data_IF_070261460518
#
_entry.id   IF_070261460518
#
_cell.length_a   1.000
_cell.length_b   1.000
_cell.length_c   1.000
_cell.angle_alpha   90.00
_cell.angle_beta   90.00
_cell.angle_gamma   90.00
#
_symmetry.space_group_name_H-M   'P 1'
#
loop_
_entity.id
_entity.type
_entity.pdbx_description
1 polymer ?
#
# COMPACT_ATOMS: atom_id res chain seq x y z
N UNK A 1 13.21 -16.27 -0.47
CA UNK A 1 12.21 -16.83 -1.53
C UNK A 1 12.52 -17.15 -3.11
N UNK A 2 12.94 -18.28 -3.67
CA UNK A 2 13.81 -18.57 -5.13
C UNK A 2 13.19 -18.32 -6.32
N UNK A 3 12.90 -17.98 -6.87
CA UNK A 3 12.23 -18.35 -8.78
C UNK A 3 12.90 -19.62 -8.91
N UNK A 4 12.19 -20.33 -9.18
CA UNK A 4 12.85 -21.90 -10.11
C UNK A 4 12.95 -21.60 -11.87
N UNK A 5 12.70 -20.49 -12.15
CA UNK A 5 12.90 -19.91 -13.28
C UNK A 5 13.89 -18.41 -13.45
N UNK A 6 14.28 -18.08 -14.65
CA UNK A 6 15.19 -16.67 -14.75
C UNK A 6 14.01 -15.55 -14.91
N UNK A 7 14.14 -15.05 -13.93
CA UNK A 7 13.14 -13.65 -14.41
C UNK A 7 13.58 -12.76 -15.08
N UNK A 8 12.40 -11.93 -16.06
CA UNK A 8 13.52 -10.54 -17.07
C UNK A 8 14.14 -9.82 -16.43
N UNK A 9 15.10 -9.30 -16.87
CA UNK A 9 16.20 -8.61 -15.97
C UNK A 9 15.84 -7.20 -16.58
N UNK A 10 15.54 -6.08 -15.52
CA UNK A 10 14.52 -4.77 -16.24
C UNK A 10 15.84 -3.78 -16.15
N UNK A 11 17.00 -4.23 -15.88
CA UNK A 11 18.35 -3.23 -16.01
C UNK A 11 17.95 -2.12 -14.46
N UNK A 12 17.29 -2.15 -13.52
CA UNK A 12 17.15 -1.32 -12.57
C UNK A 12 18.76 -0.47 -12.18
N UNK A 13 19.60 -1.36 -11.76
CA UNK A 13 20.72 -0.74 -11.39
C UNK A 13 21.20 -1.58 -10.19
N UNK A 14 22.39 -1.73 -9.79
CA UNK A 14 23.24 -2.58 -9.04
C UNK A 14 22.82 -2.43 -7.22
N UNK A 15 22.44 -1.28 -7.12
CA UNK A 15 21.82 -0.61 -5.52
C UNK A 15 20.44 -1.48 -5.52
N UNK A 16 19.17 -1.17 -6.77
CA UNK A 16 18.27 -1.45 -6.26
C UNK A 16 18.08 -2.99 -6.76
N UNK A 17 18.86 -3.98 -7.18
CA UNK A 17 19.18 -5.46 -7.27
C UNK A 17 20.11 -5.82 -5.83
N UNK A 18 21.13 -5.52 -5.34
CA UNK A 18 20.83 -5.33 -4.04
C UNK A 18 19.78 -5.21 -2.67
N UNK A 19 19.39 -3.92 -2.95
CA UNK A 19 18.14 -3.82 -2.08
C UNK A 19 17.01 -5.09 -2.20
N UNK A 20 16.83 -5.40 -3.54
CA UNK A 20 15.63 -6.41 -3.51
C UNK A 20 16.16 -7.75 -3.05
N UNK A 21 17.37 -8.29 -3.48
CA UNK A 21 18.05 -9.52 -2.80
C UNK A 21 17.81 -9.41 -1.36
N UNK A 22 18.31 -8.02 -0.58
CA UNK A 22 18.04 -8.11 0.81
C UNK A 22 16.85 -7.97 1.17
N UNK A 23 15.98 -7.48 0.82
CA UNK A 23 14.52 -7.57 1.68
C UNK A 23 13.69 -8.91 1.16
N UNK A 24 14.62 -9.73 0.25
CA UNK A 24 13.86 -10.58 -0.71
C UNK A 24 14.01 -11.55 0.30
N UNK A 25 15.84 -11.82 1.31
CA UNK A 25 16.31 -12.14 2.31
C UNK A 25 15.34 -12.41 3.43
N UNK A 26 15.36 -11.23 3.90
CA UNK A 26 14.56 -10.52 4.94
C UNK A 26 12.95 -11.14 4.84
N UNK A 27 12.20 -10.84 3.95
CA UNK A 27 10.80 -11.61 3.73
C UNK A 27 10.25 -12.96 3.61
N UNK A 28 11.76 -13.67 3.33
CA UNK A 28 12.10 -15.31 3.20
C UNK A 28 12.20 -15.55 4.78
N UNK A 29 13.11 -14.84 6.03
CA UNK A 29 12.93 -15.50 7.05
C UNK A 29 12.03 -15.17 7.90
N UNK A 30 11.59 -14.07 7.79
CA UNK A 30 10.39 -13.28 9.19
C UNK A 30 9.02 -13.12 8.82
N UNK A 31 8.68 -13.17 7.21
CA UNK A 31 7.90 -12.81 6.97
C UNK A 31 6.53 -14.31 6.24
N UNK A 32 7.59 -15.05 5.49
CA UNK A 32 6.75 -16.08 4.90
C UNK A 32 6.77 -17.54 5.50
N UNK A 33 7.47 -17.49 6.40
CA UNK A 33 7.34 -18.63 7.22
C UNK A 33 6.16 -18.58 8.34
N UNK A 34 5.73 -17.56 8.54
CA UNK A 34 4.06 -17.18 9.34
C UNK A 34 3.25 -15.95 8.66
N UNK A 35 3.34 -16.25 7.29
CA UNK A 35 1.94 -15.69 6.30
C UNK A 35 0.54 -16.32 6.78
N UNK A 36 0.88 -17.46 6.44
CA UNK A 36 -0.96 -18.82 7.02
C UNK A 36 -1.15 -17.69 7.97
N UNK A 37 -0.59 -18.34 9.13
CA UNK A 37 -0.70 -17.28 10.55
C UNK A 37 -1.62 -16.43 10.44
N UNK A 38 -0.64 -15.40 9.78
CA UNK A 38 -0.89 -14.06 9.68
C UNK A 38 -2.17 -14.01 9.02
N UNK A 39 -3.06 -14.47 8.03
CA UNK A 39 -4.29 -14.64 7.81
C UNK A 39 -4.90 -15.25 8.34
N UNK A 40 -4.82 -16.14 8.56
CA UNK A 40 -5.91 -16.85 10.16
C UNK A 40 -5.69 -16.61 10.98
N UNK A 41 -5.24 -16.06 11.18
CA UNK A 41 -5.53 -15.00 13.17
C UNK A 41 -6.07 -13.56 12.91
N UNK A 42 -5.62 -12.85 11.66
CA UNK A 42 -6.39 -11.87 11.07
C UNK A 42 -5.53 -10.59 12.11
N UNK A 43 -4.23 -10.80 12.14
CA UNK A 43 -3.27 -9.93 13.14
C UNK A 43 -1.86 -9.53 12.53
N UNK A 44 -1.59 -8.49 12.67
CA UNK A 44 -0.13 -7.64 11.59
C UNK A 44 0.53 -8.42 12.65
N UNK A 45 1.85 -8.99 13.03
CA UNK A 45 2.59 -9.59 13.98
C UNK A 45 3.69 -8.16 14.14
N UNK A 46 3.45 -7.68 15.27
CA UNK A 46 4.28 -6.37 15.68
C UNK A 46 5.31 -6.32 15.97
N UNK A 47 6.21 -7.54 16.02
CA UNK A 47 7.68 -7.24 15.80
C UNK A 47 8.11 -6.76 14.67
N UNK A 48 7.71 -6.86 13.37
CA UNK A 48 8.66 -6.80 12.00
C UNK A 48 8.15 -5.11 12.08
N UNK A 49 7.65 -4.35 13.21
CA UNK A 49 7.97 -2.67 12.84
C UNK A 49 9.51 -2.30 13.17
N UNK A 50 9.84 -2.54 14.49
CA UNK A 50 11.46 -2.53 14.71
C UNK A 50 12.84 -3.08 13.63
N UNK A 51 12.02 -4.45 13.08
CA UNK A 51 12.52 -4.86 11.79
C UNK A 51 12.53 -4.52 10.98
N UNK A 52 12.11 -3.60 10.25
CA UNK A 52 11.72 -2.75 9.23
C UNK A 52 12.65 -1.67 9.24
N UNK A 53 12.80 -0.96 10.39
CA UNK A 53 13.46 0.01 10.80
C UNK A 53 14.79 -0.17 10.86
N UNK A 54 15.36 -1.09 11.27
CA UNK A 54 16.63 -1.87 11.22
C UNK A 54 17.22 -1.75 9.69
N UNK A 55 16.19 -1.98 8.94
CA UNK A 55 16.28 -2.49 7.98
C UNK A 55 16.69 -1.02 6.88
N UNK A 56 16.19 0.23 7.65
CA UNK A 56 15.74 1.46 7.34
C UNK A 56 14.47 0.96 6.09
N UNK A 57 13.59 0.27 5.85
CA UNK A 57 12.56 0.30 5.22
C UNK A 57 11.67 1.31 5.57
N UNK A 58 11.17 1.59 6.38
CA UNK A 58 10.22 3.02 7.33
C UNK A 58 10.31 3.85 6.31
N UNK A 59 11.50 4.45 6.40
CA UNK A 59 12.17 5.95 5.74
C UNK A 59 12.82 5.45 4.40
N UNK A 60 12.30 5.08 3.49
CA UNK A 60 12.83 4.86 2.11
C UNK A 60 13.08 5.92 1.57
N UNK A 61 12.14 6.74 1.21
CA UNK A 61 12.02 7.91 0.60
C UNK A 61 11.82 9.52 1.33
N UNK A 62 12.76 9.03 2.66
CA UNK A 62 12.91 10.09 3.25
C UNK A 62 14.26 10.95 3.42
N UNK A 63 14.85 11.84 3.40
CA UNK A 63 16.53 12.24 3.01
C UNK A 63 16.78 11.86 4.77
N UNK A 64 18.06 11.26 4.90
CA UNK A 64 19.38 10.84 5.75
C UNK A 64 19.51 12.10 6.96
N UNK A 65 19.11 12.89 6.98
CA UNK A 65 19.06 14.21 7.81
C UNK A 65 17.90 13.81 9.01
N UNK A 66 16.69 13.07 7.96
CA UNK A 66 15.63 12.79 9.36
C UNK A 66 15.74 11.05 9.49
N UNK A 67 16.70 10.41 9.13
CA UNK A 67 17.13 9.22 9.58
C UNK A 67 16.75 8.40 8.61
N UNK A 68 16.42 8.90 7.38
CA UNK A 68 15.76 8.26 5.91
C UNK A 68 16.92 7.40 5.57
N UNK A 69 16.54 6.70 4.35
CA UNK A 69 17.92 6.10 3.06
C UNK A 69 17.67 7.25 1.70
N UNK A 70 17.00 7.94 1.75
CA UNK A 70 17.31 8.46 0.80
C UNK A 70 17.00 8.24 -0.70
N UNK A 71 16.25 6.49 -0.58
CA UNK A 71 16.28 5.80 -1.95
C UNK A 71 15.51 5.89 -3.40
N UNK A 72 14.36 7.08 -2.97
CA UNK A 72 13.54 7.39 -3.70
C UNK A 72 12.20 6.32 -4.21
N UNK A 73 11.35 6.27 -4.84
CA UNK A 73 10.17 5.47 -5.00
C UNK A 73 10.61 3.88 -5.75
N UNK A 74 11.67 4.13 -6.82
CA UNK A 74 11.74 3.00 -7.53
C UNK A 74 12.16 2.36 -6.08
N UNK A 75 13.08 2.61 -5.34
CA UNK A 75 13.55 1.19 -4.30
C UNK A 75 12.48 0.87 -3.22
N UNK A 76 11.33 2.21 -3.18
CA UNK A 76 10.26 1.99 -2.13
C UNK A 76 9.47 0.53 -2.76
N UNK A 77 8.99 0.78 -4.42
CA UNK A 77 8.30 0.13 -5.04
C UNK A 77 9.10 -1.35 -4.70
N UNK A 78 10.49 -1.95 -5.00
CA UNK A 78 10.99 -2.77 -4.90
C UNK A 78 10.91 -3.22 -3.59
N UNK A 79 10.56 -2.42 -2.19
CA UNK A 79 10.76 -3.10 -1.20
C UNK A 79 9.59 -3.49 -0.86
N UNK A 80 8.63 -2.92 -1.70
CA UNK A 80 6.74 -3.65 -1.14
C UNK A 80 6.67 -4.73 -1.95
N UNK A 81 7.29 -4.58 -3.04
CA UNK A 81 7.22 -5.94 -3.76
C UNK A 81 7.70 -6.96 -3.06
N UNK A 82 8.71 -6.96 -2.74
CA UNK A 82 9.09 -8.39 -2.10
C UNK A 82 8.44 -8.44 -0.95
N UNK A 83 8.40 -7.75 0.11
CA UNK A 83 7.45 -7.72 1.40
C UNK A 83 6.09 -8.28 0.74
N UNK A 84 5.39 -7.92 -0.45
CA UNK A 84 4.10 -8.73 -0.75
C UNK A 84 4.24 -9.84 -1.37
N UNK A 85 5.00 -10.35 -1.77
CA UNK A 85 5.58 -11.54 -2.29
C UNK A 85 5.43 -12.63 -1.40
N UNK A 86 5.83 -12.50 -0.28
CA UNK A 86 6.10 -12.98 1.14
C UNK A 86 4.49 -12.80 1.88
N UNK A 87 3.62 -11.88 1.94
CA UNK A 87 2.54 -11.64 2.26
C UNK A 87 2.18 -9.94 2.35
N UNK A 88 1.39 -10.25 1.19
CA UNK A 88 0.67 -8.77 1.22
C UNK A 88 -0.20 -8.21 1.99
N UNK A 89 -0.77 -8.63 2.57
CA UNK A 89 -1.68 -8.11 4.23
C UNK A 89 -0.10 -7.25 4.60
N UNK A 90 0.83 -7.77 5.22
CA UNK A 90 1.93 -7.23 5.32
C UNK A 90 2.31 -6.18 4.63
N UNK A 91 2.57 -6.07 3.83
CA UNK A 91 3.18 -5.22 2.41
C UNK A 91 1.84 -3.98 2.48
N UNK A 92 0.84 -3.75 2.60
CA UNK A 92 0.07 -3.23 2.85
C UNK A 92 0.32 -2.27 3.83
N UNK A 93 0.22 -2.82 5.11
CA UNK A 93 0.73 -2.36 6.26
C UNK A 93 1.77 -1.12 6.15
N UNK A 94 3.06 -2.04 6.04
CA UNK A 94 4.15 -1.44 5.31
C UNK A 94 3.67 -0.25 4.50
N UNK A 95 3.24 -0.01 3.81
CA UNK A 95 2.97 0.87 2.77
C UNK A 95 2.10 2.24 3.41
N UNK A 96 1.22 1.70 3.81
CA UNK A 96 0.66 2.98 4.69
C UNK A 96 1.37 3.11 5.96
N UNK A 97 1.92 2.79 6.72
CA UNK A 97 3.03 3.68 7.62
C UNK A 97 3.95 4.45 6.14
N UNK A 98 4.65 3.51 5.53
CA UNK A 98 6.09 4.00 5.00
C UNK A 98 5.63 5.89 4.33
N UNK A 99 4.46 5.20 2.99
CA UNK A 99 4.10 6.14 2.06
C UNK A 99 3.17 7.24 2.40
N UNK A 100 2.07 6.42 3.41
CA UNK A 100 0.88 7.27 3.74
C UNK A 100 0.78 8.41 4.52
N UNK A 101 1.40 7.19 5.70
CA UNK A 101 2.16 8.45 6.93
C UNK A 101 3.16 9.19 6.57
N UNK A 102 4.42 8.61 6.49
CA UNK A 102 5.71 9.12 6.93
C UNK A 102 6.15 9.87 5.64
N UNK A 103 6.00 9.95 4.10
CA UNK A 103 6.19 10.29 3.43
C UNK A 103 5.26 11.61 3.33
N UNK A 104 3.87 11.56 3.61
CA UNK A 104 3.26 12.46 3.93
C UNK A 104 3.58 13.83 5.36
N UNK A 105 4.18 13.05 5.84
CA UNK A 105 4.82 14.16 7.10
C UNK A 105 6.22 14.47 6.59
N UNK A 106 6.91 14.23 5.96
CA UNK A 106 8.48 14.25 5.21
C UNK A 106 8.48 15.20 3.99
N UNK A 107 6.95 15.10 3.44
CA UNK A 107 6.89 16.22 2.18
C UNK A 107 5.82 17.34 2.58
N UNK A 108 5.10 17.53 3.60
CA UNK A 108 4.04 18.51 3.90
C UNK A 108 4.37 19.08 5.34
N UNK A 109 5.17 18.56 6.17
CA UNK A 109 5.60 19.04 7.47
C UNK A 109 6.38 20.05 7.70
N UNK A 110 6.32 20.96 8.54
CA UNK A 110 7.51 22.15 9.00
C UNK A 110 8.15 21.22 9.48
N UNK A 111 9.57 22.17 9.52
CA UNK A 111 11.25 21.51 10.00
C UNK A 111 10.76 20.89 11.56
N UNK A 112 9.77 21.16 12.19
CA UNK A 112 9.59 20.73 14.05
C UNK A 112 8.47 19.89 13.66
N UNK A 113 7.79 19.60 12.59
CA UNK A 113 6.99 18.20 12.95
C UNK A 113 8.27 17.33 11.76
N UNK A 114 8.61 17.52 11.35
CA UNK A 114 9.68 16.36 10.70
C UNK A 114 10.35 15.87 11.54
N UNK A 115 11.36 16.83 12.42
CA UNK A 115 11.98 16.33 13.42
C UNK A 115 11.53 15.81 14.60
N UNK A 116 9.98 16.21 15.31
CA UNK A 116 9.24 15.28 16.01
C UNK A 116 8.58 14.37 15.76
N UNK A 117 8.17 13.63 14.48
CA UNK A 117 7.66 13.13 14.14
C UNK A 117 8.18 11.56 13.41
N UNK A 118 9.44 12.27 12.51
CA UNK A 118 9.89 11.01 11.83
C UNK A 118 10.50 10.13 12.20
N UNK A 119 11.70 10.81 13.00
CA UNK A 119 12.51 9.56 13.98
C UNK A 119 11.80 8.14 14.54
N UNK A 120 10.77 8.06 15.40
CA UNK A 120 10.32 7.02 15.89
C UNK A 120 9.64 6.63 14.60
N UNK A 121 8.90 7.39 14.00
CA UNK A 121 7.93 6.69 12.80
C UNK A 121 9.19 5.47 11.91
N UNK A 122 10.25 6.37 11.43
CA UNK A 122 11.36 5.64 10.60
C UNK A 122 12.34 4.48 11.71
N UNK A 123 12.33 4.33 12.53
CA UNK A 123 12.71 3.70 13.97
C UNK A 123 11.87 2.38 14.12
N UNK A 124 10.80 2.64 13.37
CA UNK A 124 9.62 1.59 14.11
C UNK A 124 8.78 1.07 15.31
N UNK A 125 9.08 2.20 16.16
CA UNK A 125 8.96 2.90 17.40
C UNK A 125 7.65 3.21 17.68
N UNK A 126 7.15 4.28 16.70
CA UNK A 126 5.72 4.40 16.53
C UNK A 126 5.18 3.91 15.29
N UNK A 127 3.90 4.00 15.14
CA UNK A 127 3.23 3.45 14.05
C UNK A 127 2.30 4.16 13.09
N UNK A 128 2.48 4.61 12.05
CA UNK A 128 1.54 5.45 11.28
C UNK A 128 0.26 5.11 10.33
N UNK A 129 -0.39 5.98 10.50
CA UNK A 129 -1.44 5.47 9.39
C UNK A 129 -1.82 6.72 9.05
N UNK A 130 -3.04 6.69 7.90
CA UNK A 130 -3.45 8.08 7.26
C UNK A 130 -4.89 7.52 7.11
N UNK A 131 -5.88 8.78 7.41
CA UNK A 131 -7.24 8.70 7.78
C UNK A 131 -7.83 9.91 7.00
N UNK A 132 -8.89 9.29 6.02
CA UNK A 132 -9.01 9.92 4.52
C UNK A 132 -10.91 9.56 4.42
N UNK A 133 -10.82 8.31 4.30
CA UNK A 133 -12.10 8.11 4.15
C UNK A 133 -13.06 8.13 5.32
N UNK A 134 -14.28 7.95 4.69
CA UNK A 134 -15.34 7.84 5.78
C UNK A 134 -16.53 6.87 5.40
N UNK A 135 -17.37 6.41 6.40
CA UNK A 135 -18.79 5.28 6.33
C UNK A 135 -19.26 6.06 4.60
N UNK A 136 -20.06 7.07 4.40
CA UNK A 136 -20.13 7.32 3.78
C UNK A 136 -19.41 8.53 2.15
N UNK A 137 -18.32 8.55 2.52
CA UNK A 137 -16.94 9.63 1.26
C UNK A 137 -16.12 8.78 1.10
N UNK A 138 -15.85 7.45 0.43
CA UNK A 138 -15.24 6.59 -0.17
C UNK A 138 -14.48 7.19 -1.14
N UNK A 139 -15.10 6.91 -2.02
CA UNK A 139 -14.74 7.54 -3.67
C UNK A 139 -14.99 8.75 -3.49
N UNK A 140 -15.95 9.60 -3.38
CA UNK A 140 -16.59 10.87 -3.11
C UNK A 140 -15.75 11.32 -1.94
N UNK A 141 -14.46 11.21 -1.94
CA UNK A 141 -13.56 11.52 -1.03
C UNK A 141 -13.84 12.90 0.02
N UNK A 142 -13.90 13.82 -0.91
CA UNK A 142 -14.12 15.27 -0.61
C UNK A 142 -14.93 15.59 -0.15
N UNK A 143 -16.40 14.54 -0.37
CA UNK A 143 -17.35 14.99 0.59
C UNK A 143 -17.12 14.32 1.90
N UNK A 144 -16.28 14.20 2.50
CA UNK A 144 -15.93 13.86 3.92
C UNK A 144 -16.52 15.41 4.65
N UNK A 145 -17.11 14.50 6.57
CA UNK A 145 -17.95 15.46 7.40
C UNK A 145 -17.27 15.44 8.30
N UNK A 146 -16.29 14.83 8.52
CA UNK A 146 -15.68 15.20 10.17
C UNK A 146 -15.18 16.28 10.13
N UNK A 147 -15.73 17.11 11.45
CA UNK A 147 -15.86 18.35 11.08
C UNK A 147 -14.39 19.07 12.15
N UNK A 148 -13.29 19.95 11.83
CA UNK A 148 -12.58 20.38 12.83
C UNK A 148 -12.79 21.43 12.95
N UNK A 149 -13.57 21.99 14.24
CA UNK A 149 -14.14 23.42 14.69
C UNK A 149 -12.87 24.18 15.10
N UNK A 150 -12.20 25.36 14.26
CA UNK A 150 -11.80 26.48 15.38
C UNK A 150 -11.72 26.69 16.84
N UNK A 151 -11.14 27.06 17.86
CA UNK A 151 -11.12 27.28 18.99
C UNK A 151 -10.03 28.21 19.50
N UNK A 152 -9.18 28.82 18.09
CA UNK A 152 -8.02 29.81 18.00
C UNK A 152 -6.91 29.25 18.65
N UNK A 153 -6.04 28.42 19.31
CA UNK A 153 -4.71 27.72 19.66
C UNK A 153 -5.28 26.28 19.45
N UNK A 154 -6.52 25.58 19.21
CA UNK A 154 -6.32 24.33 19.04
C UNK A 154 -7.61 23.94 17.88
N UNK A 155 -8.15 22.90 17.64
CA UNK A 155 -8.88 22.25 17.16
C UNK A 155 -9.74 21.53 17.72
N UNK A 156 -10.92 21.42 17.64
CA UNK A 156 -11.94 20.29 18.14
C UNK A 156 -12.54 19.51 17.46
N UNK A 157 -11.99 18.26 16.92
CA UNK A 157 -12.59 17.15 15.75
C UNK A 157 -13.64 16.55 16.36
N UNK A 158 -14.67 16.16 15.42
CA UNK A 158 -15.74 15.39 15.67
C UNK A 158 -16.42 14.74 14.46
N UNK A 159 -16.43 13.24 14.52
CA UNK A 159 -16.75 12.37 13.31
C UNK A 159 -15.73 11.09 13.18
N UNK A 160 -16.13 10.38 11.99
CA UNK A 160 -15.54 8.83 12.23
C UNK A 160 -14.62 8.78 11.09
N UNK A 161 -13.38 8.56 11.08
CA UNK A 161 -12.77 7.43 9.80
C UNK A 161 -13.11 5.93 9.66
N UNK A 162 -12.99 5.64 8.19
CA UNK A 162 -13.49 4.17 8.32
C UNK A 162 -12.52 3.42 7.24
N UNK A 163 -12.27 2.31 7.24
CA UNK A 163 -11.24 1.43 6.70
C UNK A 163 -9.58 1.67 6.65
N UNK A 164 -9.45 2.47 8.16
CA UNK A 164 -7.87 2.89 8.12
C UNK A 164 -7.23 1.78 7.97
N UNK A 165 -5.80 1.59 7.44
CA UNK A 165 -4.91 0.69 7.76
C UNK A 165 -4.24 1.09 8.72
N UNK A 166 -3.87 0.37 9.58
CA UNK A 166 -2.55 0.11 10.61
C UNK A 166 -3.71 1.14 11.70
N UNK A 167 -4.56 1.12 11.73
CA UNK A 167 -5.44 2.19 12.34
C UNK A 167 -5.51 1.63 14.18
N UNK A 168 -5.93 0.16 14.44
CA UNK A 168 -6.13 -0.17 15.68
C UNK A 168 -4.82 0.05 16.52
N UNK A 169 -2.90 0.53 15.91
CA UNK A 169 -2.42 -0.02 16.25
C UNK A 169 -1.18 1.65 16.08
N UNK A 170 -2.04 2.86 15.17
CA UNK A 170 -0.91 4.26 15.26
C UNK A 170 -1.33 4.65 16.30
N UNK A 171 -0.21 5.09 16.25
CA UNK A 171 0.23 6.20 17.34
C UNK A 171 0.57 7.72 16.52
N UNK A 172 0.26 7.74 15.41
CA UNK A 172 0.03 8.89 14.70
C UNK A 172 -0.55 8.61 13.32
N UNK A 173 -1.20 9.58 13.28
CA UNK A 173 -2.44 9.69 12.19
C UNK A 173 -2.55 10.64 11.34
N UNK A 174 -2.06 10.92 9.90
CA UNK A 174 -2.09 11.74 9.22
C UNK A 174 -3.85 11.85 9.14
N UNK A 175 -4.60 12.81 9.10
CA UNK A 175 -5.95 13.25 9.34
C UNK A 175 -6.63 13.87 8.35
N UNK A 176 -7.52 13.78 7.46
CA UNK A 176 -8.14 15.41 6.67
C UNK A 176 -9.98 15.93 7.41
N UNK A 177 -10.06 16.83 7.58
CA UNK A 177 -11.23 17.02 7.99
C UNK A 177 -11.50 18.15 7.35
N UNK A 178 -12.98 18.67 7.78
CA UNK A 178 -13.62 19.92 7.54
C UNK A 178 -13.37 20.77 8.39
N UNK A 179 -12.72 21.96 7.97
CA UNK A 179 -12.33 23.16 8.70
C UNK A 179 -13.48 24.08 8.92
N UNK A 180 -13.65 24.33 7.01
CA UNK A 180 -14.90 25.33 6.41
C UNK A 180 -15.75 24.30 5.71
N UNK A 181 -16.54 24.05 6.28
CA UNK A 181 -18.16 23.03 5.50
C UNK A 181 -18.73 24.27 4.58
N UNK A 182 -18.52 25.60 4.19
CA UNK A 182 -19.05 25.99 3.37
C UNK A 182 -18.16 26.49 1.91
N UNK A 183 -16.93 25.92 2.41
CA UNK A 183 -16.16 25.82 0.89
C UNK A 183 -15.89 25.19 0.36
N UNK A 184 -16.60 23.66 0.60
CA UNK A 184 -16.69 22.59 -0.44
C UNK A 184 -15.15 22.02 0.19
N UNK A 185 -14.39 21.42 -1.15
CA UNK A 185 -13.10 20.60 -0.73
C UNK A 185 -12.04 21.72 -0.72
N UNK A 186 -12.53 22.98 -0.68
CA UNK A 186 -11.40 24.02 -0.51
C UNK A 186 -11.55 24.32 1.24
N UNK A 187 -12.55 23.72 1.74
CA UNK A 187 -12.46 23.41 3.63
C UNK A 187 -11.96 22.48 4.08
N UNK A 188 -11.38 21.95 3.26
CA UNK A 188 -10.52 20.28 4.22
C UNK A 188 -9.09 20.99 4.51
N UNK A 189 -8.58 20.42 5.51
CA UNK A 189 -7.27 20.57 6.52
C UNK A 189 -6.87 19.29 6.61
N UNK A 190 -5.42 19.31 6.94
CA UNK A 190 -4.89 18.03 6.87
C UNK A 190 -4.21 18.11 8.49
N UNK A 191 -4.13 17.15 9.86
CA UNK A 191 -3.93 16.90 10.88
C UNK A 191 -2.68 15.92 11.04
N UNK A 192 -1.77 16.49 11.83
CA UNK A 192 -1.01 14.96 12.52
C UNK A 192 -1.62 14.70 13.89
N UNK A 193 -2.55 13.97 14.00
CA UNK A 193 -2.96 12.97 15.20
C UNK A 193 -2.24 12.25 16.17
N UNK A 194 -1.91 12.75 17.51
CA UNK A 194 -1.22 11.68 18.22
C UNK A 194 -2.25 10.92 19.02
N UNK A 195 -1.79 9.70 19.34
CA UNK A 195 -2.56 8.31 19.57
C UNK A 195 -3.14 8.94 20.99
N UNK A 196 -2.81 9.48 22.16
CA UNK A 196 -2.84 9.96 23.16
C UNK A 196 -3.78 11.28 23.52
N UNK A 197 -4.28 11.51 22.17
CA UNK A 197 -5.27 13.08 22.64
C UNK A 197 -6.68 12.68 22.52
N UNK A 198 -7.03 13.19 23.91
CA UNK A 198 -8.39 12.77 24.30
C UNK A 198 -9.71 13.63 23.40
N UNK A 199 -10.55 12.58 23.28
CA UNK A 199 -11.57 12.34 22.12
C UNK A 199 -11.23 11.34 21.28
N UNK A 200 -9.54 10.97 20.93
CA UNK A 200 -9.79 9.77 19.88
C UNK A 200 -9.48 8.57 20.55
N UNK A 201 -10.16 7.94 19.69
CA UNK A 201 -10.52 6.32 20.17
C UNK A 201 -10.48 5.54 18.75
N UNK A 202 -10.23 4.19 18.51
CA UNK A 202 -10.72 3.56 17.50
C UNK A 202 -12.11 2.38 17.91
N UNK A 203 -13.00 1.92 17.21
CA UNK A 203 -13.71 1.21 17.44
C UNK A 203 -13.13 -0.44 16.72
N UNK A 204 -14.17 -1.47 17.05
CA UNK A 204 -13.36 -3.14 16.53
C UNK A 204 -12.59 -3.11 15.19
N UNK A 205 -11.32 -4.05 15.04
CA UNK A 205 -10.99 -4.12 14.37
C UNK A 205 -11.96 -4.50 13.17
N UNK A 206 -11.66 -4.69 12.06
CA UNK A 206 -12.57 -5.14 11.20
C UNK A 206 -11.96 -6.65 10.45
N UNK A 207 -13.54 -7.44 10.59
CA UNK A 207 -12.72 -9.07 9.62
C UNK A 207 -13.06 -8.64 8.25
N UNK A 208 -12.52 -8.92 7.48
CA UNK A 208 -11.45 -8.54 6.24
C UNK A 208 -12.26 -9.96 5.36
N UNK A 209 -12.38 -9.55 4.05
CA UNK A 209 -11.80 -10.69 2.87
C UNK A 209 -10.84 -11.41 2.88
N UNK A 210 -9.70 -10.27 2.26
CA UNK A 210 -8.25 -10.67 2.69
C UNK A 210 -7.74 -9.93 2.95
N UNK A 211 -6.41 -9.14 2.97
CA UNK A 211 -5.25 -8.59 3.53
C UNK A 211 -5.28 -8.73 5.42
N UNK A 212 -5.64 -9.65 5.84
CA UNK A 212 -6.21 -10.12 6.61
C UNK A 212 -5.29 -9.64 7.61
N UNK A 213 -3.94 -9.98 7.74
CA UNK A 213 -2.84 -9.33 8.67
C UNK A 213 -2.27 -7.56 8.71
N UNK A 214 -3.34 -6.90 7.92
CA UNK A 214 -3.22 -5.43 7.76
C UNK A 214 -4.03 -4.97 8.98
N UNK A 215 -3.70 -4.67 9.81
CA UNK A 215 -4.98 -3.97 11.02
C UNK A 215 -5.80 -3.06 10.71
N UNK A 216 -6.88 -2.88 10.74
CA UNK A 216 -8.03 -2.12 9.97
C UNK A 216 -8.94 -1.88 10.49
N UNK A 217 -9.23 -0.68 11.00
CA UNK A 217 -10.94 -0.03 11.83
C UNK A 217 -11.80 0.91 11.42
N UNK A 218 -12.31 1.17 12.16
CA UNK A 218 -13.07 3.01 12.36
C UNK A 218 -12.15 3.60 13.36
N UNK A 219 -11.88 4.90 12.98
CA UNK A 219 -11.30 5.65 13.98
C UNK A 219 -12.62 6.85 14.15
N UNK A 220 -12.59 7.35 15.49
CA UNK A 220 -13.29 8.10 16.30
C UNK A 220 -13.33 9.39 17.04
N UNK A 221 -13.98 10.06 16.69
CA UNK A 221 -13.18 11.53 17.04
C UNK A 221 -14.69 12.25 17.63
N UNK A 222 -14.44 12.29 19.39
CA UNK A 222 -15.47 12.89 20.10
C UNK A 222 -15.18 13.59 21.04
N UNK A 223 -15.44 15.10 20.54
CA UNK A 223 -14.63 16.48 21.22
C UNK A 223 -12.79 16.22 21.20
N UNK A 224 -12.23 15.95 19.80
CA UNK A 224 -10.82 15.33 20.51
C UNK A 224 -9.51 16.58 19.37
N UNK A 225 -8.96 17.00 20.65
CA UNK A 225 -8.66 18.32 20.99
C UNK A 225 -7.23 18.38 19.76
N UNK A 226 -6.94 19.02 19.07
CA UNK A 226 -5.72 18.70 18.21
C UNK A 226 -5.10 20.32 17.99
N UNK A 227 -3.46 20.75 18.79
CA UNK A 227 -2.92 21.55 18.40
C UNK A 227 -3.17 22.28 17.27
N UNK A 228 -3.28 23.68 17.22
CA UNK A 228 -3.04 24.24 15.69
C UNK A 228 -1.32 24.11 14.73
N UNK A 229 -0.65 23.91 16.01
CA UNK A 229 0.78 23.80 15.55
C UNK A 229 0.82 22.06 14.61
N UNK A 230 -0.29 21.31 14.92
CA UNK A 230 0.05 19.42 14.10
C UNK A 230 -0.90 20.09 12.98
N UNK A 231 -1.34 21.15 12.35
CA UNK A 231 -1.79 21.21 11.26
C UNK A 231 -0.50 21.36 10.15
N UNK A 232 -1.07 19.46 9.47
CA UNK A 232 0.23 19.92 8.14
C UNK A 232 -0.26 20.16 6.70
N UNK A 233 0.57 20.75 6.75
CA UNK A 233 0.30 22.37 5.57
C UNK A 233 -0.52 22.99 6.04
N UNK A 234 -0.88 23.75 4.98
CA UNK A 234 -1.35 24.88 5.45
C UNK A 234 -3.30 24.53 5.68
N UNK A 235 -3.72 25.71 6.62
CA UNK A 235 -5.55 25.60 6.85
C UNK A 235 -6.18 25.70 5.44
N UNK A 236 -7.20 24.73 5.53
CA UNK A 236 -8.03 24.78 4.23
C UNK A 236 -7.33 24.56 3.10
N UNK A 237 -5.64 24.11 3.20
CA UNK A 237 -5.68 23.43 2.05
C UNK A 237 -4.94 21.85 1.81
N UNK A 238 -6.04 21.48 2.68
CA UNK A 238 -5.74 19.61 2.75
C UNK A 238 -5.82 19.20 1.73
N UNK A 239 -6.79 19.64 0.81
CA UNK A 239 -6.75 18.89 -0.63
C UNK A 239 -5.13 18.86 -1.19
N UNK A 240 -4.65 20.13 -1.34
CA UNK A 240 -3.24 20.11 -2.08
C UNK A 240 -2.07 18.84 -0.93
N UNK A 241 -2.25 18.49 0.11
CA UNK A 241 -1.67 17.73 0.86
C UNK A 241 -2.26 16.24 0.36
N UNK A 242 -2.79 16.21 0.56
CA UNK A 242 -4.06 15.16 -0.04
C UNK A 242 -3.11 14.75 -1.58
N UNK A 243 -3.78 15.53 -2.31
CA UNK A 243 -2.92 15.58 -4.06
C UNK A 243 -1.39 14.80 -4.03
N UNK A 244 -0.47 15.56 -3.62
CA UNK A 244 0.45 15.65 -3.27
C UNK A 244 1.24 14.17 -2.97
N UNK A 245 0.10 13.21 -2.21
CA UNK A 245 0.68 12.17 -1.91
C UNK A 245 -0.08 11.13 -2.79
N UNK A 246 -1.30 11.01 -3.41
CA UNK A 246 -1.95 10.19 -3.86
C UNK A 246 -1.30 9.52 -5.31
N UNK A 247 -0.36 10.45 -5.82
CA UNK A 247 0.16 9.65 -7.11
C UNK A 247 1.41 8.98 -6.55
N UNK A 248 1.98 9.08 -5.89
CA UNK A 248 2.64 8.38 -5.22
C UNK A 248 2.26 7.38 -4.43
N UNK A 249 1.57 7.44 -3.67
CA UNK A 249 0.76 5.97 -3.20
C UNK A 249 0.37 5.14 -4.04
N UNK A 250 -0.22 5.68 -5.11
CA UNK A 250 -0.79 4.94 -6.53
C UNK A 250 0.68 3.95 -6.76
N UNK A 251 1.67 5.04 -7.21
CA UNK A 251 2.58 3.69 -7.54
C UNK A 251 3.39 3.22 -6.45
N UNK A 252 3.58 3.40 -5.17
CA UNK A 252 4.00 2.58 -4.49
C UNK A 252 2.97 1.25 -4.45
N UNK A 253 1.53 1.21 -3.21
CA UNK A 253 0.74 0.89 -3.92
C UNK A 253 0.78 -0.25 -4.64
N UNK A 254 0.84 -0.12 -6.19
CA UNK A 254 1.20 -0.72 -7.51
C UNK A 254 2.21 -1.72 -7.43
N UNK A 255 3.25 -1.50 -6.45
CA UNK A 255 3.91 -2.80 -6.06
C UNK A 255 3.48 -4.09 -5.55
N UNK A 256 2.28 -3.94 -4.70
CA UNK A 256 1.33 -5.14 -3.76
C UNK A 256 1.21 -6.26 -4.70
N UNK A 257 0.50 -5.53 -5.99
CA UNK A 257 -0.02 -6.35 -7.15
C UNK A 257 0.93 -7.10 -8.05
N UNK A 258 2.03 -6.93 -8.03
CA UNK A 258 3.72 -7.34 -8.71
C UNK A 258 3.97 -8.30 -7.78
N UNK A 259 4.01 -8.41 -6.28
CA UNK A 259 4.52 -9.33 -5.47
C UNK A 259 3.37 -10.54 -5.21
N UNK A 260 2.18 -10.08 -5.14
CA UNK A 260 1.10 -11.18 -5.48
C UNK A 260 1.51 -11.48 -7.05
N UNK A 261 1.51 -11.31 -7.97
CA UNK A 261 1.64 -11.90 -9.09
C UNK A 261 3.27 -12.65 -9.34
N UNK A 262 4.29 -12.40 -8.29
CA UNK A 262 4.91 -13.36 -8.39
C UNK A 262 5.37 -14.64 -7.50
N UNK A 263 4.64 -14.48 -6.48
CA UNK A 263 4.21 -15.57 -5.66
C UNK A 263 2.98 -16.25 -6.19
N UNK A 264 2.38 -15.98 -7.08
CA UNK A 264 1.60 -16.59 -7.77
C UNK A 264 2.43 -17.94 -8.68
N UNK A 265 3.43 -17.14 -9.40
CA UNK A 265 4.14 -17.98 -10.21
C UNK A 265 4.84 -18.71 -9.84
N UNK A 266 5.82 -18.29 -7.93
CA UNK A 266 6.72 -19.16 -7.30
C UNK A 266 5.93 -20.25 -6.93
N UNK A 267 4.78 -20.27 -6.42
CA UNK A 267 3.85 -21.66 -6.62
C UNK A 267 3.40 -22.36 -7.75
N UNK A 268 2.89 -21.48 -8.63
CA UNK A 268 2.51 -22.68 -10.34
C UNK A 268 3.90 -23.77 -10.83
N UNK A 269 4.77 -22.69 -10.67
CA UNK A 269 5.45 -23.43 -11.92
C UNK A 269 6.56 -25.03 -11.13
N UNK A 270 7.04 -24.63 -10.01
CA UNK A 270 7.16 -26.31 -9.52
C UNK A 270 5.94 -26.85 -9.35
N UNK A 271 4.53 -26.83 -8.78
CA UNK A 271 3.65 -27.68 -8.92
C UNK A 271 3.42 -28.22 -10.28
N UNK A 272 3.37 -27.83 -11.48
CA UNK A 272 3.21 -27.98 -12.47
C UNK A 272 4.25 -29.38 -13.02
N UNK A 273 5.03 -29.28 -12.20
CA UNK A 273 6.53 -30.10 -13.07
C UNK A 273 6.28 -31.23 -11.94
N UNK A 274 5.81 -31.16 -10.67
CA UNK A 274 5.37 -32.05 -9.59
C UNK A 274 4.12 -32.70 -9.88
N UNK A 275 3.55 -32.51 -10.34
CA UNK A 275 1.89 -33.27 -10.33
C UNK A 275 1.62 -33.57 -11.57
N UNK A 276 1.57 -34.87 -11.71
CA UNK A 276 1.69 -36.04 -12.62
C UNK A 276 -0.21 -36.10 -12.92
N UNK A 277 -0.65 -36.23 -14.20
CA UNK A 277 -2.06 -36.90 -14.76
C UNK A 277 -1.67 -37.46 -15.92
N UNK A 278 -2.13 -38.27 -16.42
CA UNK A 278 -2.40 -38.97 -17.73
C UNK A 278 -0.29 -39.65 -18.03
N UNK A 279 -0.58 -40.03 -17.14
CA UNK A 279 1.14 -40.61 -17.13
C UNK A 279 2.19 -39.48 -17.30
N UNK A 280 2.00 -38.23 -17.28
CA UNK A 280 3.16 -37.39 -17.31
C UNK A 280 3.04 -35.61 -16.26
N UNK A 281 4.22 -35.08 -16.34
CA UNK A 281 3.14 -33.90 -15.53
C UNK A 281 2.60 -33.16 -16.23
N UNK A 282 2.01 -32.51 -15.46
CA UNK A 282 0.92 -31.56 -15.81
C UNK A 282 1.64 -30.30 -16.83
N UNK A 283 2.50 -29.61 -16.55
CA UNK A 283 3.33 -28.44 -17.27
C UNK A 283 4.03 -29.44 -18.87
N UNK A 284 3.70 -31.06 -19.06
CA UNK A 284 3.30 -30.85 -20.74
C UNK A 284 2.46 -30.66 -21.21
N UNK A 285 1.43 -30.52 -20.68
CA UNK A 285 0.16 -29.71 -21.49
C UNK A 285 0.17 -28.86 -22.19
N UNK A 286 -0.21 -28.50 -23.39
CA UNK A 286 -0.28 -27.39 -23.58
C UNK A 286 -0.85 -26.29 -23.49
N UNK A 287 -2.27 -26.60 -23.00
CA UNK A 287 -3.26 -25.20 -22.19
C UNK A 287 -2.38 -25.18 -20.80
N UNK A 288 -2.32 -25.76 -20.15
CA UNK A 288 -1.15 -25.57 -18.90
C UNK A 288 0.22 -24.65 -19.44
N UNK A 289 0.76 -24.81 -20.52
CA UNK A 289 1.69 -23.68 -20.81
C UNK A 289 0.91 -23.05 -21.48
N UNK A 290 0.30 -22.81 -22.11
CA UNK A 290 -0.36 -21.39 -22.93
C UNK A 290 -1.08 -20.58 -21.63
N UNK A 291 -1.68 -21.04 -20.27
CA UNK A 291 -1.76 -20.42 -18.81
C UNK A 291 -0.55 -19.63 -18.30
N UNK A 292 0.31 -20.32 -17.80
CA UNK A 292 1.95 -19.83 -17.65
C UNK A 292 2.57 -18.95 -18.81
N UNK A 293 2.33 -18.93 -19.70
CA UNK A 293 2.89 -17.98 -20.57
C UNK A 293 2.17 -16.33 -20.55
N UNK A 294 1.05 -16.65 -20.72
CA UNK A 294 -0.20 -15.47 -20.36
C UNK A 294 0.55 -15.20 -18.70
N UNK A 295 0.47 -15.80 -18.06
CA UNK A 295 1.06 -15.38 -16.57
C UNK A 295 2.03 -14.74 -16.49
N UNK A 296 3.56 -15.01 -17.42
CA UNK A 296 4.64 -14.49 -16.82
C UNK A 296 4.88 -13.22 -17.67
N UNK A 297 3.55 -13.38 -19.21
CA UNK A 297 3.86 -12.28 -19.90
C UNK A 297 3.15 -11.22 -19.36
N UNK A 298 2.27 -10.95 -18.77
CA UNK A 298 1.12 -10.07 -17.93
C UNK A 298 1.94 -9.81 -17.07
N UNK A 299 2.71 -10.59 -16.16
CA UNK A 299 3.62 -9.89 -14.97
C UNK A 299 4.37 -9.36 -15.51
N UNK A 300 5.52 -9.36 -16.45
CA UNK A 300 6.58 -8.93 -16.77
C UNK A 300 5.83 -7.43 -17.35
N UNK A 301 4.95 -7.05 -18.25
CA UNK A 301 4.43 -6.47 -18.67
C UNK A 301 4.03 -4.87 -17.65
N UNK A 302 3.83 -5.52 -16.28
CA UNK A 302 3.24 -5.30 -15.01
C UNK A 302 4.56 -4.44 -14.30
N UNK A 303 4.93 -5.70 -14.30
CA UNK A 303 6.77 -4.80 -13.67
C UNK A 303 7.15 -4.13 -14.59
N UNK A 304 7.30 -3.73 -15.93
CA UNK A 304 7.71 -2.66 -16.67
C UNK A 304 7.33 -1.32 -16.75
N UNK A 305 6.06 -1.60 -16.31
CA UNK A 305 4.85 -0.54 -16.67
C UNK A 305 5.44 0.19 -14.99
N UNK A 306 5.36 -0.67 -13.93
CA UNK A 306 4.88 0.15 -12.35
C UNK A 306 6.74 0.49 -12.32
N UNK A 307 7.36 0.03 -12.42
CA UNK A 307 9.01 0.41 -12.36
C UNK A 307 9.26 1.91 -13.07
N UNK A 308 8.85 1.45 -14.48
CA UNK A 308 9.04 3.22 -15.18
C UNK A 308 8.33 4.31 -15.02
N UNK A 309 6.91 4.59 -14.15
CA UNK A 309 6.56 4.95 -13.34
C UNK A 309 6.81 5.58 -12.04
N UNK A 310 7.83 4.64 -11.49
CA UNK A 310 8.42 4.75 -10.39
C UNK A 310 9.63 5.45 -10.23
N UNK A 311 10.03 5.46 -11.11
CA UNK A 311 11.47 6.05 -11.62
C UNK A 311 11.31 7.14 -12.49
N UNK A 312 10.22 7.41 -12.88
CA UNK A 312 9.30 8.95 -13.37
C UNK A 312 9.08 9.91 -12.39
N UNK A 313 8.47 8.96 -10.67
CA UNK A 313 8.41 9.93 -9.60
C UNK A 313 9.72 10.35 -9.21
N UNK A 314 10.82 9.24 -9.19
CA UNK A 314 12.07 10.02 -8.55
C UNK A 314 12.83 11.02 -9.10
N UNK A 315 12.49 10.91 -10.81
CA UNK A 315 12.43 12.29 -11.40
C UNK A 315 11.60 13.44 -11.57
N UNK A 316 11.01 13.48 -10.61
CA UNK A 316 9.75 14.61 -10.68
C UNK A 316 8.22 14.45 -11.70
N UNK A 317 8.85 13.28 -13.01
CA UNK A 317 7.70 13.11 -14.12
C UNK A 317 6.98 12.19 -14.35
N UNK A 318 6.68 11.63 -12.96
CA UNK A 318 5.43 11.22 -13.40
C UNK A 318 4.06 11.65 -13.27
N UNK A 319 2.87 11.47 -13.91
CA UNK A 319 1.99 12.19 -14.30
C UNK A 319 0.56 11.46 -13.11
N UNK A 320 -0.89 11.96 -13.22
CA UNK A 320 -1.53 11.59 -12.51
C UNK A 320 -2.31 10.29 -13.24
N UNK A 321 -2.19 10.29 -14.60
CA UNK A 321 -2.65 9.05 -15.47
C UNK A 321 -1.65 8.13 -15.30
N UNK A 322 -0.44 8.14 -15.23
CA UNK A 322 0.94 7.16 -15.14
C UNK A 322 0.74 6.31 -13.91
N UNK A 323 0.31 7.65 -12.85
CA UNK A 323 0.15 6.67 -11.40
C UNK A 323 -1.35 5.81 -10.93
N UNK A 324 -2.08 6.08 -11.78
CA UNK A 324 -3.32 6.09 -11.79
C UNK A 324 -3.58 4.09 -13.06
N UNK A 325 -2.63 4.59 -13.81
CA UNK A 325 -2.60 3.77 -14.94
C UNK A 325 -1.55 2.51 -14.32
N UNK A 326 -0.69 2.17 -13.61
CA UNK A 326 0.15 1.50 -13.15
C UNK A 326 -0.49 0.52 -11.87
N UNK A 327 -1.24 0.91 -11.13
CA UNK A 327 -2.13 0.62 -10.23
C UNK A 327 -3.54 0.12 -10.82
N UNK A 328 -4.13 0.78 -11.84
CA UNK A 328 -5.01 -0.37 -12.55
C UNK A 328 -4.52 -1.40 -13.45
N UNK A 329 -3.80 -1.38 -14.15
CA UNK A 329 -3.37 -2.23 -14.78
C UNK A 329 -2.81 -3.83 -13.81
N UNK A 330 -1.70 -3.49 -12.43
CA UNK A 330 -1.49 -4.24 -12.33
C UNK A 330 -2.12 -5.13 -10.88
N UNK A 331 -3.13 -4.04 -10.66
CA UNK A 331 -4.63 -4.81 -9.21
C UNK A 331 -5.20 -5.56 -9.97
N UNK A 332 -6.04 -5.24 -11.49
CA UNK A 332 -6.85 -6.45 -12.22
C UNK A 332 -6.05 -7.78 -12.54
N UNK A 333 -4.67 -7.52 -13.17
CA UNK A 333 -3.94 -8.53 -13.31
C UNK A 333 -3.74 -9.62 -12.33
N UNK A 334 -3.63 -8.74 -11.02
CA UNK A 334 -2.94 -9.78 -10.08
C UNK A 334 -4.02 -10.42 -9.84
N UNK A 335 -5.15 -10.06 -9.59
CA UNK A 335 -6.53 -10.98 -9.26
C UNK A 335 -6.66 -11.61 -10.02
N UNK A 336 -6.89 -11.75 -11.69
CA UNK A 336 -6.31 -12.72 -13.03
C UNK A 336 -5.61 -13.72 -12.70
N UNK A 337 -4.20 -13.36 -12.16
CA UNK A 337 -3.19 -14.51 -12.42
C UNK A 337 -3.39 -15.53 -10.86
N UNK A 338 -4.14 -14.95 -10.05
CA UNK A 338 -4.62 -15.51 -8.48
C UNK A 338 -5.57 -16.14 -9.01
N UNK A 339 -6.66 -16.35 -9.99
CA UNK A 339 -7.50 -17.20 -10.27
C UNK A 339 -6.63 -18.37 -11.44
N UNK A 340 -5.98 -18.15 -12.35
CA UNK A 340 -5.12 -18.88 -13.27
C UNK A 340 -4.26 -19.57 -12.09
N UNK A 341 -3.61 -19.15 -10.79
CA UNK A 341 -3.32 -20.12 -10.20
C UNK A 341 -3.58 -20.94 -9.52
N UNK A 342 -5.18 -20.99 -8.69
CA UNK A 342 -5.78 -21.79 -8.44
C UNK A 342 -6.07 -22.78 -9.37
N UNK A 343 -6.03 -22.34 -10.35
CA UNK A 343 -6.94 -23.50 -11.53
C UNK A 343 -5.86 -24.26 -11.52
N UNK A 344 -4.87 -23.60 -11.72
CA UNK A 344 -3.89 -24.87 -12.57
C UNK A 344 -3.10 -25.77 -11.38
N UNK A 345 -3.85 -25.50 -10.03
CA UNK A 345 -3.28 -26.39 -8.86
C UNK A 345 -4.47 -27.03 -8.88
N UNK A 346 -5.51 -26.92 -9.73
CA UNK A 346 -6.98 -27.64 -9.39
C UNK A 346 -7.56 -27.68 -8.28
N UNK A 347 -8.11 -29.03 -7.41
CA UNK A 347 -8.24 -29.10 -6.08
C UNK A 347 -7.26 -28.67 -5.24
N UNK A 348 -6.14 -28.81 -5.12
CA UNK A 348 -4.97 -28.35 -4.28
C UNK A 348 -5.36 -26.91 -4.21
N UNK A 349 -5.80 -25.77 -5.07
CA UNK A 349 -5.79 -24.60 -5.21
C UNK A 349 -7.05 -24.13 -4.86
N UNK A 350 -7.90 -24.63 -3.88
CA UNK A 350 -9.14 -24.86 -3.29
C UNK A 350 -9.13 -24.92 -1.72
N UNK A 351 -7.95 -25.52 -1.47
CA UNK A 351 -8.11 -25.72 -0.26
C UNK A 351 -6.92 -24.73 0.19
N UNK A 352 -6.71 -24.75 1.80
CA UNK A 352 -6.49 -23.33 3.02
C UNK A 352 -5.16 -23.76 2.75
N UNK A 353 -4.45 -25.11 2.58
CA UNK A 353 -3.24 -25.64 2.68
C UNK A 353 -1.73 -24.91 1.71
N UNK A 354 -2.61 -24.60 0.58
CA UNK A 354 -1.93 -23.83 -0.75
C UNK A 354 -2.38 -22.98 -0.75
N UNK A 355 -1.44 -21.54 -0.48
CA UNK A 355 -1.78 -20.02 -0.35
C UNK A 355 -2.46 -19.47 -1.37
N UNK A 356 -3.20 -19.93 -2.65
CA UNK A 356 -3.77 -19.00 -3.88
C UNK A 356 -4.84 -18.86 -3.58
N UNK A 357 -5.89 -19.65 -2.86
CA UNK A 357 -6.86 -18.83 -1.95
C UNK A 357 -6.35 -17.41 -1.56
N UNK A 358 -5.32 -17.42 -0.37
CA UNK A 358 -5.23 -15.84 0.22
C UNK A 358 -4.62 -14.85 -1.08
N UNK A 359 -4.04 -15.50 -1.67
CA UNK A 359 -3.16 -14.44 -2.53
C UNK A 359 -4.78 -13.78 -3.48
N UNK A 360 -5.66 -14.83 -3.91
CA UNK A 360 -6.93 -13.99 -4.63
C UNK A 360 -7.37 -12.84 -3.74
N UNK A 361 -7.92 -13.59 -2.52
CA UNK A 361 -8.23 -12.58 -1.20
C UNK A 361 -7.99 -11.17 -1.40
N UNK A 362 -6.54 -11.14 -1.11
CA UNK A 362 -5.69 -10.13 -0.67
C UNK A 362 -5.43 -9.14 -2.34
N UNK A 363 -5.32 -9.90 -3.64
CA UNK A 363 -5.09 -9.29 -4.63
C UNK A 363 -6.68 -8.14 -5.29
N UNK A 364 -7.55 -9.09 -4.52
CA UNK A 364 -9.09 -7.75 -4.61
C UNK A 364 -9.00 -6.87 -4.14
N UNK A 365 -8.69 -6.35 -2.82
CA UNK A 365 -8.07 -5.44 -2.30
C UNK A 365 -7.66 -4.08 -3.33
N UNK A 366 -6.62 -4.15 -3.99
CA UNK A 366 -5.94 -2.73 -4.93
C UNK A 366 -7.30 -2.80 -5.97
N UNK A 367 -7.88 -3.48 -6.21
CA UNK A 367 -8.72 -2.68 -7.65
C UNK A 367 -9.75 -2.01 -6.49
N UNK A 368 -10.10 -1.58 -5.17
CA UNK A 368 -11.10 -1.12 -4.57
C UNK A 368 -10.18 0.01 -3.82
N UNK A 369 -9.32 -0.18 -3.53
CA UNK A 369 -8.01 0.76 -2.13
C UNK A 369 -7.18 1.66 -3.17
N UNK A 370 -7.15 2.97 -2.39
CA UNK A 370 -6.20 3.85 -3.52
C UNK A 370 -7.55 4.71 -5.15
N UNK A 371 -8.59 4.83 -4.68
CA UNK A 371 -9.51 4.73 -5.69
C UNK A 371 -9.65 3.19 -6.44
N UNK A 372 -11.32 3.02 -6.53
CA UNK A 372 -11.28 1.87 -7.30
C UNK A 372 -11.01 1.77 -9.21
N UNK A 373 -10.99 0.39 -9.22
CA UNK A 373 -10.77 0.63 -11.05
C UNK A 373 -11.51 1.67 -11.83
N UNK A 374 -13.04 1.53 -11.44
CA UNK A 374 -13.36 2.65 -11.85
C UNK A 374 -13.01 4.31 -11.94
N UNK A 375 -12.72 4.70 -10.64
CA UNK A 375 -12.53 6.35 -10.18
C UNK A 375 -11.16 6.27 -11.23
N UNK A 376 -10.20 5.01 -11.62
CA UNK A 376 -9.21 5.08 -12.05
C UNK A 376 -9.19 5.63 -13.12
N UNK A 377 -10.18 4.29 -14.04
CA UNK A 377 -10.29 4.91 -15.85
C UNK A 377 -11.13 6.53 -15.89
N UNK A 378 -11.57 6.54 -14.96
CA UNK A 378 -12.08 7.82 -14.92
C UNK A 378 -11.58 9.29 -15.44
N UNK A 379 -10.50 8.91 -14.02
CA UNK A 379 -9.22 9.71 -14.04
C UNK A 379 -8.58 9.90 -15.05
N UNK A 380 -8.14 9.08 -15.82
CA UNK A 380 -7.10 9.06 -16.98
C UNK A 380 -7.78 9.37 -18.32
N UNK A 381 -8.97 8.45 -18.76
CA UNK A 381 -9.96 9.23 -19.43
C UNK A 381 -10.10 10.54 -19.33
N UNK A 382 -10.24 11.31 -18.50
CA UNK A 382 -10.74 12.65 -18.49
C UNK A 382 -9.13 13.60 -18.67
N UNK A 383 -8.00 13.19 -18.10
CA UNK A 383 -6.67 13.96 -18.28
C UNK A 383 -6.52 13.63 -19.82
N UNK A 384 -6.42 12.81 -20.54
CA UNK A 384 -6.18 12.11 -21.90
C UNK A 384 -7.12 13.17 -22.36
N UNK A 385 -8.34 13.24 -22.08
CA UNK A 385 -9.12 14.35 -23.13
C UNK A 385 -8.90 15.75 -22.69
N UNK A 386 -8.65 16.38 -21.58
CA UNK A 386 -8.07 17.63 -21.01
C UNK A 386 -6.42 17.88 -21.88
N UNK A 387 -6.08 16.97 -22.15
CA UNK A 387 -4.63 17.50 -22.90
C UNK A 387 -4.50 17.38 -24.19
N UNK A 388 -5.43 16.83 -24.42
CA UNK A 388 -5.82 16.46 -26.20
C UNK A 388 -6.52 17.99 -27.27
N UNK A 389 -6.82 18.91 -25.77
CA UNK A 389 -8.22 20.10 -26.38
C UNK A 389 -6.50 21.46 -26.88
#
# INVERSE_FOLDING_TARGET
MKSTYAPLNFGLGDTIDMLRDHVNAFSTEHIAPIAADIDRDNQFPKHLWPLFGDMGLLGVTVDEEFGGAGMGYLAHVVAMEEISRASASVALSYGAHSNLCVNQIFRNGTPSQRKKYLPKLIDGTHVGALAMSEPNAGSDVISMQLKAENKGDHFVLNGNKMWITNGPDADIVVLYAKTDVSAGSRGITAFIVERNVEGFSHAQKLDKLGMRGSNTCELVFNNCVVPKENILGELNQGVEVLMSGLDYERVVLAAGPLGIMQACMDIVVPYVHERKQFGKSIGEFQLVQGKIADMYSRMSAAKAYVYTVAAACDRGNATRKDAAGAILYSAELATQMALDAIQLLGGNGYINEYPAGRLLRDAKLYEIGAGTSEIRRMLIGRELFEESR
#
